data_IF_848169752137
#
_entry.id   IF_848169752137
#
_cell.length_a   1.000
_cell.length_b   1.000
_cell.length_c   1.000
_cell.angle_alpha   90.00
_cell.angle_beta   90.00
_cell.angle_gamma   90.00
#
_symmetry.space_group_name_H-M   'P 1'
#
loop_
_entity.id
_entity.type
_entity.pdbx_description
1 polymer ?
#
# COMPACT_ATOMS: atom_id res chain seq x y z
N UNK A 1 -14.19 34.54 28.58
CA UNK A 1 -14.70 34.07 30.12
C UNK A 1 -14.17 32.18 30.65
N UNK A 2 -13.64 31.53 29.47
CA UNK A 2 -13.49 30.26 29.59
C UNK A 2 -11.87 30.50 29.90
N UNK A 3 -11.22 31.40 29.82
CA UNK A 3 -9.73 31.80 30.05
C UNK A 3 -9.29 32.10 31.94
N UNK A 4 -10.57 32.12 31.95
CA UNK A 4 -10.68 32.91 33.44
C UNK A 4 -10.67 31.88 34.56
N UNK A 5 -11.00 30.65 33.77
CA UNK A 5 -11.21 29.43 34.80
C UNK A 5 -9.70 28.64 35.09
N UNK A 6 -8.80 28.80 35.46
CA UNK A 6 -7.85 28.43 35.56
C UNK A 6 -7.48 26.92 36.56
N UNK A 7 -8.46 26.36 37.07
CA UNK A 7 -8.58 24.81 37.54
C UNK A 7 -8.64 24.12 36.35
N UNK A 8 -9.21 24.57 35.40
CA UNK A 8 -9.36 23.73 33.85
C UNK A 8 -8.20 22.66 33.67
N UNK A 9 -8.34 21.04 33.47
CA UNK A 9 -7.34 20.27 33.35
C UNK A 9 -7.65 19.34 31.80
N UNK A 10 -9.09 20.01 31.22
CA UNK A 10 -9.47 19.62 29.96
C UNK A 10 -10.00 20.50 29.43
N UNK A 11 -9.82 20.95 27.94
CA UNK A 11 -10.76 21.98 27.34
C UNK A 11 -11.10 21.63 26.20
N UNK A 12 -12.23 20.73 25.54
CA UNK A 12 -12.37 20.50 24.56
C UNK A 12 -13.25 21.98 23.52
N UNK A 13 -13.02 22.39 22.54
CA UNK A 13 -13.44 22.90 21.70
C UNK A 13 -13.72 23.03 19.84
N UNK A 14 -14.07 21.37 20.48
CA UNK A 14 -14.10 20.40 18.72
C UNK A 14 -15.78 21.12 17.77
N UNK A 15 -15.57 21.36 16.64
CA UNK A 15 -16.74 20.98 15.98
C UNK A 15 -17.48 22.69 16.08
N UNK A 16 -16.40 23.66 15.79
CA UNK A 16 -16.56 24.96 16.16
C UNK A 16 -16.50 25.63 15.30
N UNK A 17 -16.87 27.30 14.61
CA UNK A 17 -16.16 28.09 13.90
C UNK A 17 -15.01 29.27 14.45
N UNK A 18 -14.09 28.51 15.33
CA UNK A 18 -13.26 29.22 16.16
C UNK A 18 -12.34 29.43 15.32
N UNK A 19 -12.20 31.22 14.75
CA UNK A 19 -11.12 31.83 13.98
C UNK A 19 -10.07 31.51 14.90
N UNK A 20 -9.66 32.18 15.95
CA UNK A 20 -8.94 32.80 16.65
C UNK A 20 -8.59 32.01 17.80
N UNK A 21 -7.69 31.55 18.67
CA UNK A 21 -6.91 31.37 20.15
C UNK A 21 -6.45 32.65 20.66
N UNK A 22 -7.15 33.10 21.83
CA UNK A 22 -6.73 34.43 22.24
C UNK A 22 -5.01 33.99 22.90
N UNK A 23 -4.15 34.88 23.25
CA UNK A 23 -3.02 34.27 24.05
C UNK A 23 -3.42 34.51 25.86
N UNK A 24 -4.48 34.94 26.20
CA UNK A 24 -5.44 34.00 27.37
C UNK A 24 -5.46 33.11 27.59
N UNK A 25 -5.16 31.99 26.84
CA UNK A 25 -4.51 30.15 26.90
C UNK A 25 -3.79 30.44 27.61
N UNK A 26 -2.86 30.98 27.63
CA UNK A 26 -1.42 31.40 28.65
C UNK A 26 -2.09 31.14 30.43
N UNK A 27 -3.31 31.41 30.28
CA UNK A 27 -3.58 31.11 31.95
C UNK A 27 -4.08 29.88 32.39
N UNK A 28 -4.28 29.29 31.32
CA UNK A 28 -4.86 27.56 31.76
C UNK A 28 -3.88 27.04 32.18
N UNK A 29 -2.99 27.36 33.04
CA UNK A 29 -1.65 26.17 33.29
C UNK A 29 -1.38 24.89 34.28
N UNK A 30 -3.02 24.62 34.21
CA UNK A 30 -3.57 23.15 34.62
C UNK A 30 -3.73 22.22 33.35
N UNK A 31 -3.74 22.78 32.30
CA UNK A 31 -4.87 21.92 31.25
C UNK A 31 -3.83 20.84 31.05
N UNK A 32 -4.15 19.86 30.63
CA UNK A 32 -3.51 18.28 30.37
C UNK A 32 -3.72 17.86 28.98
N UNK A 33 -5.28 18.64 28.93
CA UNK A 33 -5.69 18.31 27.04
C UNK A 33 -6.29 19.47 26.77
N UNK A 34 -5.75 19.94 25.62
CA UNK A 34 -6.46 20.82 24.64
C UNK A 34 -6.88 20.06 23.44
N UNK A 35 -8.54 20.31 22.98
CA UNK A 35 -8.71 19.73 21.82
C UNK A 35 -9.48 21.15 20.68
N UNK A 36 -8.55 21.38 19.72
CA UNK A 36 -9.43 22.64 18.84
C UNK A 36 -9.71 21.79 17.34
N UNK A 37 -9.67 21.02 17.52
CA UNK A 37 -10.38 19.80 16.15
C UNK A 37 -11.43 20.60 15.53
N UNK A 38 -10.77 20.83 14.39
CA UNK A 38 -12.31 21.07 13.28
C UNK A 38 -13.18 22.17 13.57
N UNK A 39 -12.44 23.62 13.55
CA UNK A 39 -12.80 24.75 13.88
C UNK A 39 -11.88 25.36 12.06
N UNK A 40 -11.78 26.97 12.51
CA UNK A 40 -11.30 27.94 11.29
C UNK A 40 -10.23 28.79 11.96
N UNK A 41 -8.91 27.81 12.25
CA UNK A 41 -8.02 28.48 13.36
C UNK A 41 -6.70 28.87 12.40
N UNK A 42 -6.12 30.02 11.99
CA UNK A 42 -5.26 29.79 11.18
C UNK A 42 -3.84 29.95 12.10
N UNK A 43 -3.56 30.11 13.48
CA UNK A 43 -2.50 29.99 14.17
C UNK A 43 -2.76 30.26 15.34
N UNK A 44 -1.54 29.67 16.05
CA UNK A 44 -1.97 29.18 17.46
C UNK A 44 -0.85 30.26 18.45
N UNK A 45 -1.23 30.66 19.75
CA UNK A 45 -1.16 31.73 19.95
C UNK A 45 0.53 31.07 21.12
N UNK A 46 1.48 32.59 20.76
CA UNK A 46 2.83 31.94 21.92
C UNK A 46 2.58 31.31 23.16
N UNK A 47 1.18 31.80 23.68
CA UNK A 47 1.24 31.50 25.14
C UNK A 47 0.84 30.15 25.16
N UNK A 48 0.43 29.65 23.89
CA UNK A 48 0.20 27.78 24.21
C UNK A 48 1.79 27.66 24.97
N UNK A 49 2.61 27.57 25.06
CA UNK A 49 3.91 27.54 25.73
C UNK A 49 4.20 27.39 27.14
N UNK A 50 3.03 27.93 27.38
CA UNK A 50 2.58 28.21 29.49
C UNK A 50 1.85 26.87 29.66
N UNK A 51 1.40 25.76 28.99
CA UNK A 51 0.98 25.15 29.41
C UNK A 51 1.40 23.75 29.30
N UNK A 52 2.78 24.11 30.80
CA UNK A 52 3.75 22.98 30.69
C UNK A 52 3.25 21.66 31.33
N UNK A 53 2.20 21.46 31.31
CA UNK A 53 1.78 20.43 31.93
C UNK A 53 0.85 19.49 30.45
N UNK A 54 0.47 20.14 29.50
CA UNK A 54 -0.37 19.50 28.02
C UNK A 54 0.04 18.69 28.24
N UNK A 55 -0.38 17.38 27.94
CA UNK A 55 -0.19 16.11 27.57
C UNK A 55 -0.85 15.81 26.23
N UNK A 56 -1.40 16.17 25.75
CA UNK A 56 -2.58 16.11 24.48
C UNK A 56 -2.33 17.30 24.41
N UNK A 57 -2.19 18.00 22.88
CA UNK A 57 -2.75 18.87 21.84
C UNK A 57 -3.04 18.35 20.60
N UNK A 58 -4.44 18.68 20.30
CA UNK A 58 -5.30 18.06 19.20
C UNK A 58 -5.94 19.37 18.50
N UNK A 59 -5.13 19.57 17.44
CA UNK A 59 -5.28 20.88 16.67
C UNK A 59 -5.74 20.95 14.73
N UNK A 60 -6.18 19.29 15.10
CA UNK A 60 -6.20 18.75 13.33
C UNK A 60 -7.41 19.51 12.44
N UNK A 61 -7.65 19.53 11.49
CA UNK A 61 -8.68 19.97 10.51
C UNK A 61 -9.17 21.05 10.84
N UNK A 62 -8.02 22.36 10.94
CA UNK A 62 -7.64 23.69 10.89
C UNK A 62 -7.30 24.43 9.60
N UNK A 63 -6.60 25.20 9.80
CA UNK A 63 -6.00 26.14 8.48
C UNK A 63 -4.79 26.70 9.32
N UNK A 64 -4.16 26.21 10.04
CA UNK A 64 -3.01 26.48 10.58
C UNK A 64 -1.78 26.40 9.50
N UNK A 65 -1.20 27.48 8.73
CA UNK A 65 0.03 27.58 8.42
C UNK A 65 1.32 27.41 9.02
N UNK A 66 1.39 27.80 10.41
CA UNK A 66 3.26 27.56 11.10
C UNK A 66 2.45 27.12 12.40
N UNK A 67 3.65 26.11 12.92
CA UNK A 67 3.01 26.31 14.71
C UNK A 67 4.12 27.26 15.59
N UNK A 68 3.52 27.90 16.49
CA UNK A 68 4.53 28.69 17.44
C UNK A 68 5.60 27.88 18.22
N UNK A 69 7.30 28.38 18.18
CA UNK A 69 8.21 27.83 18.46
C UNK A 69 7.45 27.34 19.97
N UNK A 70 7.47 28.09 20.98
CA UNK A 70 6.83 28.03 22.08
C UNK A 70 6.42 26.75 22.96
N UNK A 71 5.47 25.84 21.69
CA UNK A 71 4.96 24.46 21.44
C UNK A 71 6.40 23.29 22.57
N UNK A 72 7.68 23.99 22.03
CA UNK A 72 8.31 23.05 22.21
C UNK A 72 8.81 23.44 23.85
N UNK A 73 8.09 24.27 24.69
CA UNK A 73 7.86 24.12 26.08
C UNK A 73 7.11 23.25 26.78
N UNK A 74 6.06 22.86 25.92
CA UNK A 74 4.86 21.58 26.32
C UNK A 74 5.74 20.15 26.54
N UNK A 75 6.89 20.22 27.11
CA UNK A 75 7.80 18.57 27.39
C UNK A 75 6.73 17.77 27.98
N UNK A 76 5.61 17.81 28.59
CA UNK A 76 4.45 16.67 28.94
C UNK A 76 4.25 16.35 27.82
N UNK A 77 3.69 16.66 26.62
CA UNK A 77 3.09 16.13 25.03
C UNK A 77 3.87 15.36 24.78
N UNK A 78 2.93 14.14 24.62
CA UNK A 78 2.87 12.55 24.68
C UNK A 78 2.28 12.39 22.99
N UNK A 79 1.26 13.50 22.76
CA UNK A 79 0.20 13.62 21.78
C UNK A 79 -0.04 14.90 21.43
N UNK A 80 0.54 14.97 19.80
CA UNK A 80 0.76 16.46 19.13
C UNK A 80 0.03 15.78 17.86
N UNK A 81 -1.72 16.74 17.44
CA UNK A 81 -1.98 16.18 16.70
C UNK A 81 -2.16 17.47 15.68
N UNK A 82 -1.44 17.72 14.48
CA UNK A 82 -1.77 19.03 13.65
C UNK A 82 -2.38 18.65 11.97
N UNK A 83 -2.48 17.28 11.96
CA UNK A 83 -3.00 16.86 10.75
C UNK A 83 -3.96 17.71 9.71
N UNK A 84 -4.16 17.51 8.69
CA UNK A 84 -5.23 18.35 7.83
C UNK A 84 -5.68 19.55 8.18
N UNK A 85 -4.69 20.69 8.40
CA UNK A 85 -3.71 21.89 8.15
C UNK A 85 -3.48 22.75 7.21
N UNK A 86 -2.83 23.37 6.80
CA UNK A 86 -2.27 24.10 5.88
C UNK A 86 -0.29 24.10 6.01
N UNK A 87 -0.14 24.04 6.95
CA UNK A 87 1.45 23.66 7.68
C UNK A 87 2.40 23.43 6.58
N UNK A 88 3.25 24.77 6.50
CA UNK A 88 4.42 24.76 5.76
C UNK A 88 6.03 24.31 6.14
N UNK A 89 6.36 24.70 7.80
CA UNK A 89 6.86 23.60 8.51
C UNK A 89 6.60 23.29 9.29
N UNK A 90 7.53 22.57 10.78
CA UNK A 90 7.46 22.39 12.00
C UNK A 90 8.97 22.77 12.31
N UNK A 91 8.51 23.93 13.70
CA UNK A 91 9.72 24.38 14.23
C UNK A 91 10.91 23.51 14.97
N UNK A 92 12.08 24.11 15.19
CA UNK A 92 13.24 23.21 15.62
C UNK A 92 13.22 23.25 16.84
N UNK A 93 12.23 23.50 18.17
CA UNK A 93 11.75 23.44 19.28
C UNK A 93 10.71 22.39 19.61
N UNK A 94 10.26 21.20 18.00
CA UNK A 94 9.78 20.45 18.88
C UNK A 94 10.52 18.62 18.50
N UNK A 95 11.89 18.66 18.77
CA UNK A 95 12.73 18.23 19.54
C UNK A 95 13.07 18.26 21.27
N UNK A 96 12.48 18.78 22.10
CA UNK A 96 12.38 19.37 22.99
C UNK A 96 11.13 18.37 23.62
N UNK A 97 10.37 17.71 22.99
CA UNK A 97 9.39 16.85 23.26
C UNK A 97 9.75 15.47 23.53
N UNK A 98 10.68 15.63 24.37
CA UNK A 98 11.12 13.78 24.01
C UNK A 98 10.55 12.58 24.22
N UNK A 99 9.11 12.96 25.21
CA UNK A 99 8.27 11.78 25.61
C UNK A 99 7.11 11.42 24.40
N UNK A 100 7.39 12.26 23.27
CA UNK A 100 6.28 12.52 22.46
C UNK A 100 6.21 11.39 21.73
N UNK A 101 4.82 10.31 21.98
CA UNK A 101 4.93 9.16 20.96
C UNK A 101 4.02 9.30 19.47
N UNK A 102 3.24 9.99 19.47
CA UNK A 102 2.40 10.46 18.57
C UNK A 102 2.39 11.91 18.31
N UNK A 103 2.99 11.96 16.72
CA UNK A 103 2.66 13.47 15.58
C UNK A 103 2.73 13.22 14.64
N UNK A 104 1.02 13.81 14.30
CA UNK A 104 -0.04 13.89 13.09
C UNK A 104 0.25 15.11 12.30
N UNK A 105 1.22 14.55 11.29
CA UNK A 105 1.74 15.95 10.13
C UNK A 105 0.89 15.57 9.08
N UNK A 106 0.29 14.53 8.91
CA UNK A 106 -0.18 14.06 7.16
C UNK A 106 -1.29 15.12 7.07
N UNK A 107 -1.82 15.21 5.53
CA UNK A 107 -2.59 16.16 5.00
C UNK A 107 -2.68 17.88 5.04
N UNK A 108 -0.83 18.36 4.71
CA UNK A 108 -0.09 19.47 5.15
C UNK A 108 0.48 19.93 4.21
N UNK A 109 1.14 20.84 3.94
CA UNK A 109 2.09 21.58 2.97
C UNK A 109 3.53 21.56 3.39
N UNK A 110 3.89 20.51 4.24
CA UNK A 110 5.28 20.56 4.57
C UNK A 110 6.23 20.39 3.63
N UNK A 111 7.15 21.20 3.28
CA UNK A 111 8.69 21.24 3.05
C UNK A 111 9.77 20.73 2.94
N UNK A 112 9.79 20.58 4.54
CA UNK A 112 10.94 19.49 5.09
C UNK A 112 10.54 19.61 6.24
N UNK A 113 10.98 18.87 7.17
CA UNK A 113 11.01 18.75 8.75
C UNK A 113 12.32 19.14 9.21
N UNK A 114 11.90 19.22 10.79
CA UNK A 114 13.26 19.82 11.58
C UNK A 114 14.30 18.51 11.93
N UNK A 115 15.75 19.10 11.84
CA UNK A 115 16.43 17.79 12.31
C UNK A 115 16.70 17.55 13.94
N UNK A 116 15.83 18.42 14.22
CA UNK A 116 15.53 18.22 16.00
C UNK A 116 14.99 16.96 16.50
N UNK A 117 13.89 16.88 15.55
CA UNK A 117 12.81 15.80 15.11
C UNK A 117 13.37 14.36 15.43
N UNK A 118 14.85 14.15 15.60
CA UNK A 118 15.42 13.33 15.47
C UNK A 118 15.60 12.74 17.04
N UNK A 119 15.46 14.05 18.45
CA UNK A 119 15.17 13.50 19.72
C UNK A 119 14.17 13.12 20.39
N UNK A 120 13.17 13.21 19.03
CA UNK A 120 11.70 12.25 19.76
C UNK A 120 11.73 10.62 19.57
N UNK A 121 12.34 10.37 20.35
CA UNK A 121 12.94 8.62 20.10
C UNK A 121 11.71 7.90 20.45
N UNK A 122 10.49 8.01 21.16
CA UNK A 122 9.76 7.30 21.40
C UNK A 122 8.74 7.38 20.00
N UNK A 123 8.93 8.05 19.35
CA UNK A 123 7.98 7.94 18.40
C UNK A 123 7.73 6.75 17.44
N UNK A 124 6.62 5.93 17.49
CA UNK A 124 6.28 4.57 16.98
C UNK A 124 5.98 4.68 15.96
N UNK A 125 5.48 5.72 15.13
CA UNK A 125 5.01 5.92 13.71
C UNK A 125 5.41 7.33 13.08
N UNK A 126 5.66 6.85 12.70
CA UNK A 126 6.31 8.25 11.45
C UNK A 126 5.31 8.80 10.23
N UNK A 127 4.36 9.26 10.24
CA UNK A 127 3.37 9.70 9.23
C UNK A 127 3.60 10.98 8.58
N UNK A 128 4.05 11.21 7.66
CA UNK A 128 4.13 12.85 6.60
C UNK A 128 3.20 12.42 5.43
N UNK A 129 2.29 11.77 5.15
CA UNK A 129 1.60 11.20 3.93
C UNK A 129 0.96 12.88 3.83
N UNK A 130 0.58 12.91 2.58
CA UNK A 130 0.37 13.99 1.23
C UNK A 130 0.70 15.60 2.14
N UNK A 131 2.08 15.32 1.83
CA UNK A 131 2.90 17.14 2.08
C UNK A 131 3.62 17.07 0.85
N UNK A 132 4.60 18.01 0.91
CA UNK A 132 5.82 18.24 -0.51
C UNK A 132 6.91 17.75 0.22
N UNK A 133 7.31 17.05 0.71
CA UNK A 133 8.61 16.63 1.30
C UNK A 133 9.00 16.54 0.03
N UNK A 134 10.71 16.50 -0.66
CA UNK A 134 11.75 15.88 -0.99
C UNK A 134 12.86 15.21 -1.06
N UNK A 135 12.93 15.32 0.69
CA UNK A 135 13.90 14.69 1.77
C UNK A 135 14.01 14.86 2.71
N UNK A 136 14.33 14.26 3.48
CA UNK A 136 14.13 13.83 4.96
C UNK A 136 15.37 14.14 5.44
N UNK A 137 15.91 15.03 6.63
CA UNK A 137 16.95 15.28 7.39
C UNK A 137 18.24 13.44 7.51
N UNK A 138 19.02 14.00 7.33
CA UNK A 138 20.39 12.40 7.38
C UNK A 138 20.26 12.81 8.82
N UNK A 139 20.04 11.12 9.30
CA UNK A 139 19.92 10.73 10.59
C UNK A 139 18.50 11.05 11.04
N UNK A 140 17.50 11.47 10.71
CA UNK A 140 16.22 11.41 11.24
C UNK A 140 16.07 9.92 11.48
N UNK A 141 15.81 9.35 10.45
CA UNK A 141 14.96 7.71 10.59
C UNK A 141 15.95 6.90 11.07
N UNK A 142 17.02 6.86 11.49
CA UNK A 142 18.05 6.02 12.34
C UNK A 142 18.12 6.18 13.54
N UNK A 143 17.78 7.80 14.31
CA UNK A 143 17.64 8.02 15.36
C UNK A 143 16.13 7.61 16.41
N UNK A 144 15.41 7.53 15.32
CA UNK A 144 13.63 6.83 16.12
C UNK A 144 14.11 5.29 16.17
N UNK A 145 14.52 5.33 17.32
CA UNK A 145 14.53 3.62 17.72
C UNK A 145 13.33 3.00 17.91
N UNK A 146 12.53 3.61 18.51
CA UNK A 146 11.19 2.73 18.28
C UNK A 146 10.06 2.75 17.02
N UNK A 147 10.52 3.33 15.80
CA UNK A 147 9.45 3.31 14.58
C UNK A 147 9.51 1.97 14.28
N UNK A 148 8.15 1.62 14.24
CA UNK A 148 7.70 0.20 13.28
C UNK A 148 7.32 0.50 12.40
N UNK A 149 6.64 1.85 12.02
CA UNK A 149 5.95 2.20 11.14
C UNK A 149 6.23 3.44 10.21
N UNK A 150 6.55 3.29 8.95
CA UNK A 150 6.94 4.73 8.04
C UNK A 150 6.27 4.75 7.31
N UNK A 151 5.65 6.10 7.15
CA UNK A 151 4.67 6.33 5.47
C UNK A 151 5.04 7.68 5.38
N UNK A 152 5.37 7.64 4.20
CA UNK A 152 6.00 8.82 3.44
C UNK A 152 5.20 9.19 2.09
N UNK A 153 4.57 8.69 1.88
CA UNK A 153 3.29 8.31 0.99
C UNK A 153 3.12 10.07 0.30
N UNK A 154 2.27 10.04 -0.90
CA UNK A 154 2.12 11.40 -1.65
C UNK A 154 3.03 12.35 -1.33
N UNK A 155 4.11 12.18 -2.01
CA UNK A 155 5.35 13.54 -1.45
C UNK A 155 5.55 13.72 -2.57
N UNK A 156 6.84 14.06 -2.44
CA UNK A 156 7.83 14.83 -3.83
C UNK A 156 8.90 14.05 -4.34
N UNK A 157 9.57 12.73 -2.94
CA UNK A 157 11.02 12.04 -2.79
C UNK A 157 11.31 11.34 -4.39
N UNK A 158 11.93 12.17 -5.10
CA UNK A 158 12.78 11.36 -6.17
C UNK A 158 13.97 10.33 -5.72
N UNK A 159 14.11 10.27 -4.73
CA UNK A 159 15.11 9.21 -4.26
C UNK A 159 14.91 8.78 -2.99
N UNK A 160 15.23 7.59 -2.11
CA UNK A 160 15.07 7.38 -1.22
C UNK A 160 15.98 8.36 -0.11
N UNK A 161 15.47 8.27 1.19
CA UNK A 161 15.45 8.94 2.38
C UNK A 161 17.34 8.90 2.62
N UNK A 162 18.11 9.63 2.61
CA UNK A 162 19.35 9.45 3.22
C UNK A 162 19.59 9.28 4.46
N UNK A 163 20.69 8.82 5.06
CA UNK A 163 20.68 7.79 6.39
C UNK A 163 21.38 5.96 5.99
N UNK A 164 21.27 5.59 4.84
CA UNK A 164 21.89 3.98 4.46
C UNK A 164 20.73 3.14 5.59
N UNK A 165 21.67 1.55 5.78
CA UNK A 165 20.86 0.92 6.47
C UNK A 165 20.12 0.51 7.34
N UNK A 166 20.79 1.35 8.18
CA UNK A 166 20.60 1.54 9.62
C UNK A 166 19.40 2.68 10.23
N UNK A 167 18.65 3.26 8.66
CA UNK A 167 17.15 3.63 8.94
C UNK A 167 15.67 2.57 9.34
N UNK A 168 15.93 1.29 8.72
CA UNK A 168 15.32 0.92 8.65
C UNK A 168 15.29 -0.54 9.55
N UNK A 169 15.92 -0.56 10.97
CA UNK A 169 16.53 -1.35 11.69
C UNK A 169 15.08 -2.18 12.31
N UNK A 170 14.67 -1.57 12.70
CA UNK A 170 12.91 -1.59 13.93
C UNK A 170 11.68 -1.61 13.14
N UNK A 171 11.74 -1.15 11.20
CA UNK A 171 10.69 -1.12 11.00
C UNK A 171 9.89 -2.18 10.02
N UNK A 172 8.77 -2.49 10.75
CA UNK A 172 7.90 -3.33 10.12
C UNK A 172 7.33 -3.04 8.81
N UNK A 173 7.25 -1.94 8.78
CA UNK A 173 6.18 -1.91 7.35
C UNK A 173 6.54 -0.09 6.73
N UNK A 174 7.04 -0.25 5.80
CA UNK A 174 7.34 0.93 5.01
C UNK A 174 6.22 1.44 3.44
N UNK A 175 5.27 2.93 3.55
CA UNK A 175 4.92 2.82 3.07
C UNK A 175 5.38 4.58 2.03
N UNK A 176 5.90 4.05 0.70
CA UNK A 176 5.94 5.77 -0.18
C UNK A 176 5.51 5.53 -1.49
N UNK A 177 4.26 5.14 -1.49
CA UNK A 177 3.39 5.21 -2.55
C UNK A 177 3.06 6.61 -2.95
N UNK A 178 2.70 6.50 -4.44
CA UNK A 178 2.68 8.06 -5.23
C UNK A 178 3.74 9.20 -4.82
N UNK A 179 4.94 9.24 -4.92
CA UNK A 179 6.31 9.47 -4.93
C UNK A 179 6.64 9.45 -5.99
N UNK A 180 8.13 9.91 -6.63
CA UNK A 180 8.55 10.60 -7.74
C UNK A 180 10.07 9.44 -8.11
N UNK A 181 10.27 7.98 -6.73
CA UNK A 181 10.71 7.00 -6.91
C UNK A 181 11.54 6.62 -8.15
N UNK A 182 12.94 6.50 -8.46
CA UNK A 182 13.23 5.90 -9.62
C UNK A 182 13.90 4.71 -9.85
N UNK A 183 14.67 4.65 -8.26
CA UNK A 183 15.52 2.95 -7.32
C UNK A 183 15.67 3.28 -6.32
N UNK A 184 15.63 1.98 -6.28
CA UNK A 184 15.74 1.47 -4.36
C UNK A 184 17.46 1.71 -4.33
N UNK A 185 18.04 1.81 -3.23
CA UNK A 185 19.17 1.80 -3.55
C UNK A 185 19.77 -0.24 -2.69
N UNK A 186 20.65 -0.37 -3.57
CA UNK A 186 21.71 -1.51 -3.09
C UNK A 186 21.35 -1.67 -1.68
N UNK A 187 21.55 -2.73 -1.10
CA UNK A 187 21.72 -3.17 0.20
C UNK A 187 20.80 -1.92 1.34
N UNK A 188 19.99 -1.26 0.78
CA UNK A 188 19.21 -0.06 1.68
C UNK A 188 18.61 -1.18 2.98
N UNK A 189 17.98 -2.36 2.54
CA UNK A 189 17.21 -2.60 3.41
C UNK A 189 18.15 -3.96 4.30
N UNK A 190 19.62 -4.65 4.25
CA UNK A 190 20.39 -5.32 4.81
C UNK A 190 20.54 -5.19 6.38
N UNK A 191 19.61 -4.26 6.84
CA UNK A 191 19.79 -4.44 8.33
C UNK A 191 18.19 -4.51 8.95
N UNK A 192 17.30 -4.16 7.58
CA UNK A 192 15.73 -4.53 8.03
C UNK A 192 15.44 -5.82 8.21
N UNK A 193 15.78 -6.10 9.90
CA UNK A 193 15.35 -7.46 10.31
C UNK A 193 14.12 -8.11 10.59
N UNK A 194 13.07 -7.23 10.55
CA UNK A 194 11.77 -7.06 11.06
C UNK A 194 10.77 -5.95 9.68
N UNK A 195 11.50 -6.17 8.58
CA UNK A 195 10.92 -5.10 7.28
C UNK A 195 9.50 -6.67 7.06
N UNK A 196 8.25 -6.45 7.22
CA UNK A 196 7.20 -7.71 6.32
C UNK A 196 6.70 -6.84 5.34
N UNK A 197 6.72 -5.44 5.15
CA UNK A 197 5.64 -4.42 4.07
C UNK A 197 5.97 -3.69 3.63
N UNK A 198 6.18 -3.53 2.35
CA UNK A 198 7.13 -2.66 1.27
C UNK A 198 5.76 -2.16 0.45
N UNK A 199 5.54 -1.23 0.45
CA UNK A 199 4.78 -0.37 -1.04
C UNK A 199 5.31 0.59 -1.56
N UNK A 200 5.04 0.42 -2.50
CA UNK A 200 5.90 1.59 -3.68
C UNK A 200 5.19 1.56 -4.44
N UNK A 201 4.32 1.91 -4.35
CA UNK A 201 2.83 1.80 -5.90
C UNK A 201 2.99 3.25 -6.59
N UNK A 202 2.90 3.75 -7.33
CA UNK A 202 2.84 5.17 -8.21
C UNK A 202 4.00 5.50 -7.87
N UNK A 203 5.35 5.43 -8.24
CA UNK A 203 6.39 5.51 -8.76
C UNK A 203 6.62 5.14 -10.07
N UNK A 204 8.52 5.53 -9.78
CA UNK A 204 9.41 5.73 -11.40
C UNK A 204 10.42 4.53 -11.30
N UNK A 205 9.69 3.45 -10.43
CA UNK A 205 10.76 1.98 -10.32
C UNK A 205 11.13 1.68 -11.93
N UNK A 206 12.51 1.29 -12.27
CA UNK A 206 12.88 1.03 -13.72
C UNK A 206 13.14 -0.65 -13.23
N UNK A 207 13.48 -0.94 -12.38
CA UNK A 207 14.25 -2.50 -11.84
C UNK A 207 14.50 -2.07 -10.26
N UNK A 208 14.38 -3.55 -9.60
CA UNK A 208 14.56 -3.38 -8.30
C UNK A 208 15.72 -3.94 -8.34
N UNK A 209 16.62 -3.68 -6.72
CA UNK A 209 17.99 -3.85 -6.71
C UNK A 209 18.63 -5.13 -6.29
N UNK A 210 19.94 -5.68 -7.01
CA UNK A 210 20.47 -6.67 -6.99
C UNK A 210 20.62 -7.85 -5.71
N UNK A 211 20.04 -6.87 -4.41
CA UNK A 211 20.12 -7.76 -3.53
C UNK A 211 18.45 -8.08 -2.81
N UNK A 212 17.66 -7.68 -4.06
CA UNK A 212 16.09 -7.97 -3.65
C UNK A 212 16.11 -9.43 -2.59
N UNK A 213 16.98 -10.30 -3.31
CA UNK A 213 16.68 -11.54 -2.32
C UNK A 213 17.03 -12.03 -1.20
N UNK A 214 17.92 -10.67 -0.66
CA UNK A 214 17.63 -10.41 1.21
C UNK A 214 16.80 -9.98 1.90
N UNK A 215 15.47 -9.70 1.08
CA UNK A 215 14.34 -9.72 2.10
C UNK A 215 13.32 -10.32 2.48
N UNK A 216 14.03 -11.55 2.76
CA UNK A 216 13.47 -12.76 3.72
C UNK A 216 12.29 -12.54 4.16
N UNK A 217 12.43 -11.52 4.84
CA UNK A 217 11.14 -11.34 5.67
C UNK A 217 10.10 -11.29 5.39
N UNK A 218 10.09 -10.52 4.11
CA UNK A 218 8.66 -9.87 3.15
C UNK A 218 7.59 -10.74 3.22
N UNK A 219 6.50 -10.13 3.37
CA UNK A 219 5.24 -10.62 3.29
C UNK A 219 4.14 -9.88 2.38
N UNK A 220 4.64 -8.79 2.47
CA UNK A 220 3.89 -7.78 1.51
C UNK A 220 4.45 -6.79 0.29
N UNK A 221 4.61 -7.13 -0.53
CA UNK A 221 5.70 -6.25 -1.96
C UNK A 221 4.44 -5.95 -2.69
N UNK A 222 4.29 -4.64 -2.73
CA UNK A 222 3.39 -4.01 -4.10
C UNK A 222 4.25 -2.72 -4.22
N UNK A 223 4.83 -3.23 -6.00
CA UNK A 223 5.34 -2.55 -6.60
C UNK A 223 4.25 -1.64 -8.14
N UNK A 224 3.26 -1.75 -7.79
CA UNK A 224 2.01 -1.55 -8.86
C UNK A 224 2.72 0.10 -9.37
N UNK A 225 2.00 0.49 -10.43
CA UNK A 225 2.26 1.52 -10.85
C UNK A 225 3.23 2.18 -10.94
N UNK A 226 4.62 1.29 -11.92
CA UNK A 226 5.99 1.26 -11.64
C UNK A 226 6.55 1.23 -13.44
N UNK A 227 8.10 1.21 -13.82
CA UNK A 227 8.31 1.27 -14.99
C UNK A 227 9.15 0.10 -14.57
N UNK A 228 9.05 -1.11 -13.95
CA UNK A 228 9.66 -2.33 -13.91
C UNK A 228 9.62 -2.80 -15.23
N UNK A 229 10.29 -3.59 -15.87
CA UNK A 229 10.47 -4.25 -17.16
C UNK A 229 11.09 -5.90 -16.80
N UNK A 230 11.58 -6.11 -15.86
CA UNK A 230 11.94 -7.40 -15.03
C UNK A 230 11.94 -7.69 -13.59
N UNK A 231 11.81 -9.18 -13.31
CA UNK A 231 11.63 -9.34 -12.13
C UNK A 231 13.41 -10.46 -11.94
N UNK A 232 14.07 -9.77 -10.72
CA UNK A 232 15.55 -10.80 -10.96
C UNK A 232 15.24 -12.33 -10.07
N UNK A 233 15.85 -13.23 -11.11
CA UNK A 233 15.64 -14.49 -10.51
C UNK A 233 15.90 -15.15 -8.98
N UNK A 234 16.84 -14.18 -7.94
CA UNK A 234 16.44 -14.45 -6.90
C UNK A 234 15.20 -13.90 -6.26
N UNK A 235 14.74 -13.56 -6.25
CA UNK A 235 13.18 -13.57 -6.00
C UNK A 235 12.54 -14.77 -5.26
N UNK A 236 13.03 -16.13 -5.71
CA UNK A 236 12.38 -17.27 -4.95
C UNK A 236 13.48 -17.08 -3.80
N UNK A 237 13.83 -16.43 -3.12
CA UNK A 237 14.29 -16.36 -1.51
C UNK A 237 13.08 -15.36 -0.78
N UNK A 238 12.38 -14.58 -1.32
CA UNK A 238 11.09 -14.28 -0.85
C UNK A 238 9.93 -15.27 0.05
N UNK A 239 10.86 -16.09 0.84
CA UNK A 239 9.71 -17.31 0.97
C UNK A 239 8.77 -16.89 1.85
N UNK A 240 8.76 -15.88 2.30
CA UNK A 240 7.39 -15.68 3.21
C UNK A 240 6.34 -14.40 2.80
N UNK A 241 6.96 -14.38 1.44
CA UNK A 241 5.64 -13.57 0.70
C UNK A 241 4.54 -13.59 0.44
N UNK A 242 3.64 -13.59 0.42
CA UNK A 242 2.28 -13.70 0.91
C UNK A 242 1.22 -13.23 -0.05
N UNK A 243 1.65 -11.82 -1.15
CA UNK A 243 1.19 -10.87 -1.69
C UNK A 243 2.16 -10.15 -2.63
N UNK A 244 2.30 -10.42 -3.36
CA UNK A 244 2.92 -9.39 -4.56
C UNK A 244 2.10 -8.95 -5.48
N UNK A 245 2.21 -7.23 -5.54
CA UNK A 245 1.51 -6.37 -6.54
C UNK A 245 2.83 -5.67 -7.54
N UNK A 246 2.21 -6.11 -8.98
CA UNK A 246 3.20 -5.75 -9.70
C UNK A 246 2.33 -5.34 -11.02
N UNK A 247 1.16 -4.98 -10.68
CA UNK A 247 0.13 -4.05 -11.61
C UNK A 247 0.81 -3.07 -12.40
N UNK A 248 -0.01 -2.77 -13.46
CA UNK A 248 0.91 -1.52 -14.34
C UNK A 248 2.14 -1.50 -14.29
N UNK A 249 3.04 -2.18 -14.84
CA UNK A 249 3.92 -2.49 -15.44
C UNK A 249 4.73 -2.65 -16.83
N UNK A 250 6.31 -2.46 -16.76
CA UNK A 250 6.38 -3.05 -18.07
C UNK A 250 7.31 -4.47 -18.37
N UNK A 251 6.59 -5.57 -17.81
CA UNK A 251 6.96 -7.17 -17.68
C UNK A 251 6.71 -7.62 -18.97
N UNK A 252 7.52 -8.11 -19.56
CA UNK A 252 7.14 -9.11 -20.63
C UNK A 252 7.31 -10.71 -20.21
N UNK A 253 8.18 -10.90 -18.99
CA UNK A 253 7.92 -12.36 -18.34
C UNK A 253 8.30 -12.48 -17.17
N UNK A 254 8.03 -13.66 -16.52
CA UNK A 254 8.33 -13.31 -15.28
C UNK A 254 9.48 -14.91 -15.23
N UNK A 255 10.18 -14.33 -14.45
CA UNK A 255 11.40 -15.70 -13.83
C UNK A 255 10.89 -16.97 -13.36
N UNK A 256 11.32 -18.04 -14.15
CA UNK A 256 10.85 -19.60 -13.44
C UNK A 256 10.27 -19.58 -11.76
N UNK A 257 11.66 -19.04 -11.37
CA UNK A 257 12.20 -18.86 -10.12
C UNK A 257 10.52 -18.42 -9.17
N UNK A 258 9.50 -17.51 -10.22
CA UNK A 258 9.26 -17.44 -9.35
C UNK A 258 7.86 -18.75 -8.39
N UNK A 259 7.68 -19.50 -9.17
CA UNK A 259 7.14 -20.52 -8.30
C UNK A 259 7.58 -20.86 -6.82
N UNK A 260 8.60 -20.55 -6.63
CA UNK A 260 9.47 -21.07 -5.16
C UNK A 260 8.69 -19.96 -3.83
N UNK A 261 7.94 -19.37 -4.64
CA UNK A 261 7.16 -18.19 -3.71
C UNK A 261 5.95 -19.02 -2.90
N UNK A 262 6.33 -20.30 -2.40
CA UNK A 262 5.34 -21.51 -1.59
C UNK A 262 4.05 -20.75 -0.85
N UNK A 263 4.28 -20.28 -0.20
CA UNK A 263 3.42 -18.91 0.43
C UNK A 263 2.47 -18.02 -0.08
N UNK A 264 2.44 -17.38 -1.73
CA UNK A 264 1.71 -16.51 -2.30
C UNK A 264 0.30 -16.72 -2.46
N UNK A 265 -0.17 -15.82 -1.95
CA UNK A 265 -1.69 -16.00 -2.12
C UNK A 265 -2.07 -14.97 -2.88
N UNK A 266 -2.07 -13.30 -3.30
CA UNK A 266 -2.30 -12.78 -4.36
C UNK A 266 -1.14 -12.75 -4.94
N UNK A 267 -0.95 -12.80 -6.46
CA UNK A 267 -0.24 -12.50 -7.26
C UNK A 267 -1.18 -11.60 -8.58
N UNK A 268 -0.69 -10.05 -8.31
CA UNK A 268 -1.52 -9.40 -9.83
C UNK A 268 -0.34 -8.90 -9.87
N UNK A 269 -0.62 -9.12 -11.48
CA UNK A 269 0.20 -8.45 -13.08
C UNK A 269 -0.81 -8.03 -14.02
N UNK A 270 -1.75 -7.23 -13.99
CA UNK A 270 -2.56 -6.40 -14.43
C UNK A 270 -1.95 -5.42 -15.02
N UNK A 271 -2.36 -5.14 -16.42
CA UNK A 271 -1.77 -3.95 -17.13
C UNK A 271 -0.22 -3.93 -17.45
N UNK A 272 0.09 -5.53 -18.22
CA UNK A 272 1.32 -4.97 -18.30
C UNK A 272 1.95 -5.97 -19.67
N UNK A 273 2.88 -6.67 -20.06
CA UNK A 273 3.02 -7.14 -21.44
C UNK A 273 3.75 -8.48 -21.37
N UNK A 274 3.26 -9.22 -20.72
CA UNK A 274 3.47 -10.08 -20.62
C UNK A 274 3.00 -11.12 -21.76
N UNK A 275 3.77 -12.22 -22.50
CA UNK A 275 3.28 -12.75 -23.47
C UNK A 275 3.04 -14.23 -23.36
N UNK A 276 3.52 -14.56 -22.05
CA UNK A 276 3.23 -16.09 -21.55
C UNK A 276 4.06 -15.91 -20.22
N UNK A 277 3.41 -16.99 -19.34
CA UNK A 277 3.04 -17.49 -17.83
C UNK A 277 4.37 -18.61 -17.95
N UNK A 278 5.17 -18.65 -17.16
CA UNK A 278 6.49 -19.84 -16.79
C UNK A 278 5.22 -21.04 -16.37
N UNK A 279 5.81 -22.28 -16.88
CA UNK A 279 4.75 -23.25 -15.88
C UNK A 279 4.72 -23.81 -14.60
N UNK A 280 6.25 -23.53 -13.82
CA UNK A 280 6.55 -23.24 -12.22
C UNK A 280 5.41 -22.33 -12.14
N UNK A 281 4.37 -21.42 -12.65
CA UNK A 281 2.97 -20.69 -12.03
C UNK A 281 2.39 -21.84 -10.97
N UNK A 282 2.23 -23.03 -11.91
CA UNK A 282 1.36 -24.20 -10.97
C UNK A 282 2.20 -24.71 -9.72
N UNK A 283 3.64 -24.08 -9.30
CA UNK A 283 3.96 -24.58 -7.99
C UNK A 283 3.76 -23.49 -6.85
N UNK A 284 2.68 -22.48 -6.93
CA UNK A 284 1.73 -21.52 -5.80
C UNK A 284 0.68 -22.44 -5.83
N UNK A 285 0.70 -23.27 -4.79
CA UNK A 285 -0.52 -23.99 -4.62
C UNK A 285 -1.10 -23.14 -3.53
N UNK A 286 -0.78 -22.38 -2.68
CA UNK A 286 -1.44 -21.90 -1.80
C UNK A 286 -2.33 -20.46 -2.51
N UNK A 287 -1.65 -19.98 -3.80
CA UNK A 287 -2.22 -19.02 -4.90
C UNK A 287 -4.23 -18.54 -4.38
N UNK A 288 -4.40 -17.44 -4.25
CA UNK A 288 -5.97 -17.66 -4.19
C UNK A 288 -6.65 -16.66 -5.28
N UNK A 289 -5.54 -15.96 -5.64
CA UNK A 289 -5.90 -14.44 -6.84
C UNK A 289 -4.76 -14.91 -7.51
N UNK A 290 -5.03 -14.84 -8.80
CA UNK A 290 -3.81 -14.46 -10.18
C UNK A 290 -4.49 -13.60 -11.20
N UNK A 291 -3.92 -12.38 -11.19
CA UNK A 291 -4.75 -11.28 -11.61
C UNK A 291 -4.13 -11.23 -13.05
N UNK A 292 -4.23 -11.17 -13.97
CA UNK A 292 -3.42 -11.05 -15.52
C UNK A 292 -4.09 -10.24 -16.25
N UNK A 293 -5.17 -9.38 -16.24
CA UNK A 293 -6.28 -8.60 -16.94
C UNK A 293 -4.80 -7.89 -17.81
N UNK A 294 -5.37 -7.29 -18.89
CA UNK A 294 -4.69 -6.21 -19.89
C UNK A 294 -2.88 -6.46 -20.28
N UNK A 295 -3.16 -7.65 -20.66
CA UNK A 295 -1.59 -8.39 -20.91
C UNK A 295 -1.36 -8.85 -22.28
N UNK A 296 -0.51 -9.44 -22.72
CA UNK A 296 -0.49 -10.14 -24.38
C UNK A 296 -0.52 -11.89 -24.29
N UNK A 297 -1.03 -12.79 -23.24
CA UNK A 297 -1.04 -13.92 -23.09
C UNK A 297 -1.90 -14.07 -24.42
N UNK A 298 -0.92 -15.46 -25.10
CA UNK A 298 -1.92 -16.51 -26.06
C UNK A 298 -2.08 -17.55 -25.64
N UNK A 299 -2.03 -18.00 -24.19
CA UNK A 299 -2.16 -19.01 -23.63
C UNK A 299 -2.09 -19.11 -22.09
N UNK A 300 -2.63 -20.22 -21.58
CA UNK A 300 -2.29 -20.11 -20.33
C UNK A 300 -1.71 -21.57 -20.39
N UNK A 301 -0.35 -21.69 -19.36
CA UNK A 301 0.31 -23.27 -19.17
C UNK A 301 -0.95 -24.00 -18.34
N UNK A 302 -0.93 -25.55 -18.46
CA UNK A 302 -1.87 -26.34 -18.12
C UNK A 302 -1.21 -26.20 -16.70
N UNK A 303 -0.28 -26.31 -16.29
CA UNK A 303 0.05 -26.37 -14.95
C UNK A 303 -1.08 -25.31 -13.92
N UNK A 304 -1.50 -24.52 -14.37
CA UNK A 304 -2.76 -23.47 -13.78
C UNK A 304 -3.52 -24.47 -12.97
N UNK A 305 -3.92 -25.56 -13.57
CA UNK A 305 -4.86 -26.94 -12.81
C UNK A 305 -4.07 -26.84 -11.68
N UNK A 306 -2.84 -27.06 -10.90
CA UNK A 306 -2.13 -27.18 -10.20
C UNK A 306 -2.39 -26.13 -9.16
N UNK A 307 -3.50 -25.00 -9.11
CA UNK A 307 -3.42 -24.15 -8.12
C UNK A 307 -4.77 -24.36 -7.42
N UNK A 308 -5.15 -25.18 -6.66
CA UNK A 308 -6.31 -25.75 -5.71
C UNK A 308 -7.37 -25.07 -5.32
N UNK A 309 -6.22 -23.69 -4.58
CA UNK A 309 -6.78 -23.11 -4.14
C UNK A 309 -7.29 -21.74 -4.36
N UNK A 310 -7.21 -21.25 -5.80
CA UNK A 310 -7.55 -20.20 -6.39
C UNK A 310 -9.05 -19.83 -6.88
N UNK A 311 -9.20 -18.93 -6.21
CA UNK A 311 -10.83 -18.68 -6.04
C UNK A 311 -11.25 -17.58 -7.16
N UNK A 312 -10.25 -17.17 -7.43
CA UNK A 312 -10.46 -15.60 -8.80
C UNK A 312 -8.98 -15.83 -9.43
N UNK A 313 -9.42 -15.87 -10.73
CA UNK A 313 -8.61 -15.60 -12.28
C UNK A 313 -9.20 -14.60 -12.53
N UNK A 314 -8.53 -13.57 -12.77
CA UNK A 314 -8.59 -12.73 -14.18
C UNK A 314 -8.14 -13.20 -15.26
N UNK A 315 -8.53 -13.34 -16.55
CA UNK A 315 -7.19 -12.65 -17.93
C UNK A 315 -7.89 -12.61 -19.38
N UNK A 316 -8.65 -11.49 -18.81
CA UNK A 316 -9.29 -10.46 -19.83
C UNK A 316 -8.32 -9.60 -20.31
N UNK A 317 -8.99 -8.90 -21.73
CA UNK A 317 -7.88 -8.37 -22.41
C UNK A 317 -6.95 -8.76 -22.62
N UNK A 318 -7.06 -9.99 -22.94
CA UNK A 318 -5.32 -10.47 -23.34
C UNK A 318 -5.79 -10.93 -25.24
N UNK A 319 -4.65 -11.92 -26.11
CA UNK A 319 -4.85 -12.54 -26.70
C UNK A 319 -4.91 -14.19 -26.81
N UNK A 320 -6.12 -14.59 -25.93
CA UNK A 320 -5.73 -15.98 -25.24
C UNK A 320 -6.64 -16.75 -26.81
N UNK A 321 -5.70 -17.93 -27.15
CA UNK A 321 -6.37 -18.75 -28.37
C UNK A 321 -7.49 -19.84 -27.66
N UNK A 322 -7.28 -20.55 -26.92
CA UNK A 322 -7.95 -21.43 -25.93
C UNK A 322 -7.32 -21.62 -24.33
N UNK A 323 -8.59 -21.93 -23.26
CA UNK A 323 -8.10 -21.82 -21.95
C UNK A 323 -7.66 -23.83 -22.09
N UNK A 324 -6.84 -24.10 -21.27
CA UNK A 324 -6.29 -25.08 -21.27
C UNK A 324 -7.53 -26.08 -20.51
N UNK A 325 -7.84 -27.55 -20.76
CA UNK A 325 -8.78 -28.62 -20.12
C UNK A 325 -8.54 -28.58 -18.70
N UNK A 326 -7.04 -28.53 -17.95
CA UNK A 326 -6.53 -28.20 -16.75
C UNK A 326 -7.59 -27.09 -15.85
N UNK A 327 -8.00 -26.45 -16.63
CA UNK A 327 -8.97 -25.28 -15.43
C UNK A 327 -10.06 -26.02 -14.82
N UNK A 328 -10.49 -26.96 -15.47
CA UNK A 328 -11.90 -28.24 -14.69
C UNK A 328 -11.22 -28.38 -13.27
N UNK A 329 -9.83 -28.32 -12.99
CA UNK A 329 -9.59 -29.15 -11.62
C UNK A 329 -9.75 -28.39 -10.69
N UNK A 330 -9.93 -26.56 -10.85
CA UNK A 330 -9.83 -25.69 -10.20
C UNK A 330 -10.96 -25.99 -9.28
N UNK A 331 -11.06 -26.87 -8.60
CA UNK A 331 -12.77 -26.86 -7.63
C UNK A 331 -12.84 -25.86 -6.46
N UNK A 332 -11.79 -24.91 -6.71
CA UNK A 332 -12.23 -23.84 -5.66
C UNK A 332 -12.41 -22.78 -6.52
N UNK A 333 -12.68 -22.28 -7.91
CA UNK A 333 -12.38 -21.45 -8.45
C UNK A 333 -13.74 -20.58 -7.88
N UNK A 334 -14.41 -19.42 -7.53
CA UNK A 334 -15.44 -18.83 -7.34
C UNK A 334 -15.80 -17.73 -8.34
N UNK A 335 -14.51 -16.76 -9.28
CA UNK A 335 -14.99 -16.17 -10.06
C UNK A 335 -14.26 -15.71 -11.23
N UNK A 336 -14.20 -16.22 -12.28
CA UNK A 336 -13.51 -15.84 -13.67
C UNK A 336 -13.63 -15.06 -14.69
N UNK A 337 -12.24 -14.13 -15.10
CA UNK A 337 -12.55 -13.49 -16.16
C UNK A 337 -11.73 -13.25 -17.42
N UNK A 338 -12.30 -13.60 -18.37
CA UNK A 338 -12.14 -14.37 -19.68
C UNK A 338 -12.25 -13.13 -20.96
N UNK A 339 -13.21 -12.25 -20.50
CA UNK A 339 -13.81 -10.99 -21.27
C UNK A 339 -12.57 -10.53 -22.69
N UNK A 340 -13.18 -9.81 -23.62
CA UNK A 340 -11.83 -8.98 -24.49
C UNK A 340 -10.73 -9.90 -24.89
N UNK A 341 -11.21 -11.39 -24.98
CA UNK A 341 -10.16 -12.32 -25.76
C UNK A 341 -10.38 -12.67 -27.05
N UNK A 342 -10.05 -12.14 -28.14
CA UNK A 342 -10.80 -11.65 -29.48
C UNK A 342 -10.71 -13.28 -30.16
N UNK A 343 -9.82 -13.88 -30.01
CA UNK A 343 -9.02 -15.26 -30.91
C UNK A 343 -9.40 -16.40 -29.78
N UNK A 344 -10.70 -15.89 -28.74
CA UNK A 344 -11.10 -16.93 -28.05
C UNK A 344 -12.39 -18.08 -28.58
N UNK A 345 -12.10 -19.00 -29.36
CA UNK A 345 -13.39 -19.83 -30.18
C UNK A 345 -13.80 -20.51 -29.57
N UNK A 346 -13.43 -21.35 -28.43
CA UNK A 346 -13.43 -22.24 -27.78
C UNK A 346 -13.81 -22.28 -26.15
N UNK A 347 -13.96 -23.03 -25.18
CA UNK A 347 -14.36 -23.18 -24.63
C UNK A 347 -14.44 -24.76 -23.51
N UNK A 348 -13.41 -25.40 -22.75
CA UNK A 348 -12.66 -26.79 -22.71
C UNK A 348 -14.10 -27.17 -22.06
N UNK A 349 -14.56 -28.35 -22.05
CA UNK A 349 -15.78 -28.69 -21.15
C UNK A 349 -15.65 -28.93 -20.04
N UNK A 350 -14.02 -29.40 -19.63
CA UNK A 350 -14.05 -29.53 -18.39
C UNK A 350 -14.30 -28.36 -17.58
N UNK A 351 -14.19 -27.19 -18.07
CA UNK A 351 -14.86 -25.90 -17.11
C UNK A 351 -16.07 -26.23 -16.74
N UNK A 352 -17.31 -26.87 -17.20
CA UNK A 352 -18.36 -27.54 -16.11
C UNK A 352 -17.94 -28.24 -14.61
N UNK A 353 -16.98 -28.98 -14.30
CA UNK A 353 -15.99 -29.42 -13.35
C UNK A 353 -15.56 -28.13 -12.11
N UNK A 354 -15.28 -27.23 -12.89
CA UNK A 354 -15.67 -25.66 -11.69
C UNK A 354 -17.01 -25.41 -11.17
N UNK A 355 -17.29 -26.11 -10.29
CA UNK A 355 -18.45 -26.42 -9.65
C UNK A 355 -18.89 -25.22 -8.75
N UNK A 356 -17.44 -24.75 -8.07
CA UNK A 356 -18.30 -23.81 -7.20
C UNK A 356 -17.96 -22.43 -7.68
N UNK A 357 -17.96 -21.96 -9.50
CA UNK A 357 -17.70 -20.97 -10.00
C UNK A 357 -19.00 -20.20 -10.01
N UNK A 358 -18.86 -18.97 -9.92
CA UNK A 358 -20.26 -18.09 -9.25
C UNK A 358 -20.14 -16.92 -10.16
N UNK A 359 -19.15 -16.28 -10.49
CA UNK A 359 -18.99 -15.05 -11.71
C UNK A 359 -18.11 -15.69 -12.70
N UNK A 360 -18.37 -15.77 -14.14
CA UNK A 360 -17.87 -16.15 -15.42
C UNK A 360 -18.27 -14.75 -15.97
N UNK A 361 -17.25 -14.12 -16.65
CA UNK A 361 -17.29 -12.83 -17.70
C UNK A 361 -16.58 -13.32 -18.90
N UNK A 362 -17.60 -13.17 -20.52
CA UNK A 362 -17.42 -13.87 -21.57
C UNK A 362 -17.31 -12.94 -22.35
N UNK A 363 -17.23 -11.60 -22.06
CA UNK A 363 -18.09 -10.45 -22.86
C UNK A 363 -17.24 -10.53 -24.23
N UNK A 364 -17.29 -9.77 -25.21
CA UNK A 364 -16.47 -9.60 -25.89
C UNK A 364 -15.49 -10.88 -26.73
N UNK A 365 -15.77 -12.31 -26.24
CA UNK A 365 -15.25 -13.23 -26.79
C UNK A 365 -16.24 -14.19 -28.20
N UNK A 366 -15.44 -14.24 -29.15
CA UNK A 366 -16.18 -14.79 -30.46
C UNK A 366 -16.72 -16.03 -30.34
N UNK A 367 -16.54 -17.07 -29.67
CA UNK A 367 -16.82 -18.62 -28.73
C UNK A 367 -17.52 -19.23 -29.87
N UNK A 368 -17.02 -18.76 -31.09
CA UNK A 368 -17.99 -19.63 -32.63
C UNK A 368 -18.49 -20.71 -32.78
N UNK A 369 -17.47 -22.26 -31.53
CA UNK A 369 -17.53 -22.96 -31.20
C UNK A 369 -19.08 -23.60 -30.75
N UNK A 370 -19.53 -22.36 -29.63
CA UNK A 370 -20.31 -22.38 -28.74
C UNK A 370 -21.95 -21.41 -29.69
N UNK A 371 -23.61 -22.46 -30.05
CA UNK A 371 -24.10 -21.60 -30.71
C UNK A 371 -24.53 -20.59 -29.97
N UNK A 372 -24.83 -19.41 -30.58
CA UNK A 372 -25.03 -17.87 -30.75
C UNK A 372 -25.72 -17.85 -29.57
N UNK A 373 -26.92 -18.39 -29.87
CA UNK A 373 -28.20 -17.95 -28.75
C UNK A 373 -27.93 -18.07 -27.32
N UNK A 374 -26.79 -19.30 -27.31
CA UNK A 374 -26.25 -19.60 -25.92
C UNK A 374 -25.40 -18.77 -25.18
N UNK A 375 -24.38 -17.97 -26.58
CA UNK A 375 -23.79 -17.40 -25.65
C UNK A 375 -24.48 -16.15 -25.41
N UNK A 376 -25.28 -15.88 -26.12
CA UNK A 376 -26.18 -13.85 -25.77
C UNK A 376 -26.90 -14.84 -24.71
N UNK A 377 -27.36 -16.02 -24.09
CA UNK A 377 -28.06 -16.57 -22.80
C UNK A 377 -27.39 -16.14 -21.65
N UNK A 378 -25.91 -15.79 -21.95
CA UNK A 378 -24.88 -15.46 -21.02
C UNK A 378 -24.19 -16.66 -20.09
N UNK A 379 -23.45 -16.82 -18.96
CA UNK A 379 -22.29 -17.63 -18.74
C UNK A 379 -23.19 -18.72 -18.21
N UNK A 380 -24.30 -18.63 -17.71
CA UNK A 380 -24.93 -20.33 -17.01
C UNK A 380 -25.04 -21.23 -18.01
N UNK A 381 -25.52 -20.20 -19.55
CA UNK A 381 -26.31 -20.89 -20.10
C UNK A 381 -25.04 -21.83 -21.43
N UNK A 382 -23.86 -21.05 -21.13
CA UNK A 382 -22.56 -21.56 -21.51
C UNK A 382 -21.82 -22.79 -20.77
N UNK A 383 -22.28 -23.01 -19.55
CA UNK A 383 -21.80 -23.69 -18.71
C UNK A 383 -22.24 -25.06 -19.03
N UNK A 384 -24.05 -24.67 -18.82
CA UNK A 384 -24.84 -25.67 -19.13
C UNK A 384 -24.72 -26.72 -20.23
N UNK A 385 -24.47 -25.93 -21.61
CA UNK A 385 -24.53 -26.39 -22.87
C UNK A 385 -23.17 -27.07 -22.80
N UNK A 386 -21.57 -26.81 -21.65
CA UNK A 386 -20.54 -27.53 -21.76
C UNK A 386 -20.72 -28.78 -20.89
N UNK A 387 -21.65 -28.75 -19.63
CA UNK A 387 -22.08 -29.96 -19.27
C UNK A 387 -22.69 -30.91 -20.16
N UNK A 388 -23.58 -30.23 -21.05
CA UNK A 388 -24.67 -31.51 -21.67
C UNK A 388 -23.57 -31.96 -23.08
N UNK A 389 -22.59 -31.18 -23.80
CA UNK A 389 -22.23 -31.74 -24.48
C UNK A 389 -20.29 -32.55 -24.14
N UNK A 390 -20.16 -32.25 -22.93
CA UNK A 390 -19.10 -32.86 -22.62
C UNK A 390 -19.21 -34.31 -22.55
N UNK A 391 -18.20 -35.39 -22.78
CA UNK A 391 -17.87 -36.39 -22.27
C UNK A 391 -18.51 -37.13 -20.91
N UNK A 392 -18.53 -36.36 -20.03
CA UNK A 392 -18.56 -36.48 -18.04
C UNK A 392 -20.09 -36.50 -18.06
N UNK A 393 -21.09 -36.41 -19.01
CA UNK A 393 -22.54 -36.64 -19.08
C UNK A 393 -23.26 -37.96 -17.51
N UNK A 394 -21.87 -38.82 -17.06
CA UNK A 394 -22.69 -39.87 -16.70
C UNK A 394 -21.54 -39.94 -14.97
N UNK A 395 -21.23 -39.00 -14.58
CA UNK A 395 -20.54 -39.02 -13.42
C UNK A 395 -21.35 -38.41 -12.54
#
# INVERSE_FOLDING_TARGET
VVYRITSLTTLHLRFNRIKVVSEEISNLTNLTMLSLRENKIKELPAGIGKLTQLGTLDASNNHLEHLPPEIGNCIQLTTLDVQHNELVDVPETIGNLKILNRLGLRYNRLISVPRSLSNCINITEFNVENNVLSQLPEGLLSSLSNLTSLTLSRNQFVSYPVGGPSQFCNVYSINMEHNKINKIPFGIFSRAKNLTKLIMKDNQLTSLPLDVGSWTNMVELNLGTNQLTKIPDDVERLENLEVLILSNNTLKRLPNTIGNLRKLRVLDLEENKLEALPNEIGFLRELQKLILQSNQLQSLPRAIGHLSKLTYLSVGENNLTFIPEEIGTLESLESLYINDNPNLHSLPFELALCTNLQIMSIENCPLSQIPTEIVNGGPSLVIQFLKMKGPYRSM
#
